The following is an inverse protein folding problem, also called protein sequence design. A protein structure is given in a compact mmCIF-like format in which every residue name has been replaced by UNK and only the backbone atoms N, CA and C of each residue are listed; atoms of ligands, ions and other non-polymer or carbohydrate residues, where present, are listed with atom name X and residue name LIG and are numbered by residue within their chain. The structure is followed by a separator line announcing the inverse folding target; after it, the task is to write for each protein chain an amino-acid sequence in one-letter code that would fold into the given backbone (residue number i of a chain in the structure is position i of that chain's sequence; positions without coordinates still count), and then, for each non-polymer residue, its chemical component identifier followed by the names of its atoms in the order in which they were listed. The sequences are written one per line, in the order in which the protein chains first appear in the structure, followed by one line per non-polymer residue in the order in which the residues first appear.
data_IF_680256583478
#
_entry.id   IF_680256583478
#
_cell.length_a   1.000
_cell.length_b   1.000
_cell.length_c   1.000
_cell.angle_alpha   90.00
_cell.angle_beta   90.00
_cell.angle_gamma   90.00
#
_symmetry.space_group_name_H-M   'P 1'
#
loop_
_entity.id
_entity.type
_entity.pdbx_description
1 polymer ?
#
# COMPACT_ATOMS: atom_id res chain seq x y z
N UNK A 1 -13.28 -13.63 8.50
CA UNK A 1 -12.34 -13.37 7.88
C UNK A 1 -11.23 -12.42 8.65
N UNK A 2 -10.22 -13.19 9.13
CA UNK A 2 -8.98 -11.74 9.46
C UNK A 2 -8.35 -11.05 8.95
N UNK A 3 -8.59 -9.78 9.46
CA UNK A 3 -8.44 -8.33 8.36
C UNK A 3 -6.84 -8.41 8.22
N UNK A 4 -6.02 -8.72 9.04
CA UNK A 4 -4.63 -8.72 8.73
C UNK A 4 -4.19 -9.58 7.73
N UNK A 5 -4.72 -11.08 7.94
CA UNK A 5 -4.59 -12.11 6.43
C UNK A 5 -5.67 -11.01 5.54
N UNK A 6 -6.40 -10.64 5.32
CA UNK A 6 -6.82 -9.71 3.99
C UNK A 6 -5.92 -9.22 3.33
N UNK A 7 -5.37 -8.01 4.29
CA UNK A 7 -3.92 -6.71 4.17
C UNK A 7 -2.95 -7.87 3.92
N UNK A 8 -2.86 -8.74 4.45
CA UNK A 8 -1.28 -9.29 4.03
C UNK A 8 -1.78 -10.21 2.33
N UNK A 9 -2.66 -10.03 2.23
CA UNK A 9 -3.11 -11.29 0.59
C UNK A 9 -3.09 -9.75 -0.26
N UNK A 10 -4.15 -8.69 0.27
CA UNK A 10 -3.68 -7.65 -0.83
C UNK A 10 -2.50 -6.73 -0.85
N UNK A 11 -1.54 -6.46 -0.20
CA UNK A 11 -0.57 -6.08 0.11
C UNK A 11 0.72 -7.24 -0.46
N UNK A 12 0.69 -8.08 -0.32
CA UNK A 12 1.46 -9.45 -1.01
C UNK A 12 2.12 -8.95 -0.15
N UNK A 13 2.49 -9.38 1.25
CA UNK A 13 2.97 -9.75 1.74
C UNK A 13 4.30 -10.73 1.92
N UNK A 14 3.23 -12.03 1.60
CA UNK A 14 4.44 -13.54 1.46
C UNK A 14 5.34 -13.11 0.27
N UNK A 15 4.63 -11.98 -0.90
CA UNK A 15 5.77 -11.82 -2.22
C UNK A 15 7.10 -10.85 -2.33
N UNK A 16 5.91 -10.04 -1.31
CA UNK A 16 7.28 -8.27 -1.34
C UNK A 16 6.71 -8.31 0.52
N UNK A 17 7.34 -8.68 1.20
CA UNK A 17 7.40 -8.39 2.82
C UNK A 17 7.85 -6.63 2.90
N UNK A 18 7.06 -5.78 3.19
CA UNK A 18 7.03 -4.89 3.85
C UNK A 18 6.63 -4.40 4.94
N UNK A 19 5.36 -4.71 5.92
CA UNK A 19 4.74 -4.40 6.93
C UNK A 19 5.18 -6.24 8.00
N UNK A 20 4.87 -5.25 9.40
CA UNK A 20 4.70 -5.77 10.09
C UNK A 20 2.98 -6.30 10.59
N UNK A 21 2.82 -7.19 11.47
CA UNK A 21 1.48 -7.53 12.09
C UNK A 21 0.77 -6.47 13.11
N UNK A 22 1.65 -5.78 13.69
CA UNK A 22 1.84 -4.97 14.44
C UNK A 22 1.70 -3.67 13.62
N UNK A 23 2.21 -3.47 12.75
CA UNK A 23 2.20 -1.98 11.86
C UNK A 23 0.93 -2.24 10.97
N UNK A 24 0.49 -2.89 10.35
CA UNK A 24 -1.08 -3.63 9.39
C UNK A 24 -2.02 -3.14 10.45
N UNK A 25 -2.28 -3.62 11.96
CA UNK A 25 -2.45 -3.34 12.72
C UNK A 25 -3.20 -1.93 13.25
N UNK A 26 -1.41 -1.57 13.43
CA UNK A 26 -2.12 0.18 13.51
C UNK A 26 -2.44 1.05 12.39
N UNK A 27 -1.92 0.96 11.56
CA UNK A 27 -2.93 1.33 10.07
C UNK A 27 -4.67 1.10 10.24
N UNK A 28 -4.58 -0.34 10.42
CA UNK A 28 -6.38 -0.96 10.38
C UNK A 28 -6.92 0.19 11.15
N UNK A 29 -6.17 0.31 12.51
CA UNK A 29 -6.77 1.50 13.74
C UNK A 29 -6.95 2.85 13.38
N UNK A 30 -6.36 3.18 12.89
CA UNK A 30 -6.07 4.44 12.47
C UNK A 30 -7.20 5.21 11.26
N UNK A 31 -7.40 3.86 10.17
CA UNK A 31 -8.46 4.03 9.12
C UNK A 31 -9.95 3.66 9.82
N UNK A 32 -9.68 3.60 11.28
CA UNK A 32 -11.43 3.27 12.02
C UNK A 32 -11.28 1.46 11.39
N UNK A 33 -10.69 0.51 11.40
CA UNK A 33 -10.80 -0.55 10.85
C UNK A 33 -11.65 -0.56 9.41
N UNK A 34 -11.22 0.12 8.11
CA UNK A 34 -11.17 0.38 7.11
C UNK A 34 -10.19 -0.34 6.09
N UNK A 35 -10.97 -1.42 5.80
CA UNK A 35 -10.20 -2.45 5.24
C UNK A 35 -9.46 -1.66 4.00
N UNK A 36 -10.51 -1.20 3.18
CA UNK A 36 -9.67 -0.34 2.14
C UNK A 36 -9.33 0.49 2.12
N UNK A 37 -9.39 1.57 2.67
CA UNK A 37 -9.09 2.50 3.22
C UNK A 37 -7.42 2.31 3.41
N UNK A 38 -7.10 1.39 4.66
CA UNK A 38 -6.04 0.74 5.60
C UNK A 38 -5.10 0.30 4.09
N UNK A 39 -5.91 -0.59 3.12
CA UNK A 39 -4.96 -1.14 1.81
C UNK A 39 -4.83 -0.09 0.94
N UNK A 40 -5.19 0.96 0.80
CA UNK A 40 -5.05 2.32 -0.10
C UNK A 40 -3.65 2.91 0.32
N UNK A 41 -4.04 3.19 2.14
CA UNK A 41 -2.29 3.93 2.12
C UNK A 41 -1.18 2.81 2.36
N UNK A 42 -1.53 2.03 3.31
CA UNK A 42 -0.74 0.75 2.87
C UNK A 42 0.31 0.83 1.41
N UNK A 43 -0.33 0.55 0.28
CA UNK A 43 -0.09 0.28 -0.66
C UNK A 43 0.22 1.79 -1.67
N UNK A 44 0.31 2.90 -1.15
CA UNK A 44 0.98 3.86 -1.49
C UNK A 44 2.48 3.99 -0.35
N UNK A 45 2.68 3.95 0.80
CA UNK A 45 3.80 3.47 1.55
C UNK A 45 4.46 2.53 0.70
N UNK A 46 4.34 1.36 0.20
CA UNK A 46 4.81 0.64 -0.37
C UNK A 46 5.51 0.90 -1.80
N UNK A 47 4.43 2.43 -2.45
CA UNK A 47 5.27 2.91 -3.75
C UNK A 47 6.01 4.16 -3.50
N UNK A 48 6.45 4.38 -2.16
CA UNK A 48 7.55 4.93 -1.86
C UNK A 48 9.07 4.94 -3.09
N UNK A 49 9.76 6.32 -3.46
CA UNK A 49 10.79 6.03 -4.82
C UNK A 49 12.04 5.43 -3.62
N UNK A 50 12.31 3.94 -3.93
CA UNK A 50 13.31 3.27 -3.49
C UNK A 50 14.43 3.23 -4.49
N UNK A 51 14.38 4.13 -5.03
CA UNK A 51 15.57 3.84 -6.41
C UNK A 51 16.75 4.39 -6.00
N UNK A 52 17.83 3.29 -6.54
CA UNK A 52 19.21 3.27 -6.04
C UNK A 52 20.31 4.20 -7.00
N UNK A 53 20.70 4.98 -6.61
CA UNK A 53 22.01 5.60 -7.65
C UNK A 53 23.03 4.91 -7.68
N UNK A 54 23.88 4.49 -8.60
CA UNK A 54 24.78 3.47 -8.47
C UNK A 54 26.30 4.41 -9.44
N UNK A 55 27.30 4.10 -9.28
CA UNK A 55 28.30 4.41 -9.83
C UNK A 55 28.36 4.38 -11.11
N UNK A 56 29.01 5.78 -12.57
CA UNK A 56 29.04 5.30 -13.89
C UNK A 56 27.16 5.93 -14.08
N UNK A 57 26.69 6.02 -13.54
CA UNK A 57 25.26 6.33 -14.66
C UNK A 57 24.00 4.86 -14.07
N UNK A 58 24.69 4.22 -13.73
CA UNK A 58 23.38 3.10 -13.32
C UNK A 58 22.60 3.30 -12.94
N UNK A 59 21.56 2.87 -12.54
CA UNK A 59 20.29 3.48 -11.81
C UNK A 59 19.69 1.75 -11.35
N UNK A 60 18.99 1.12 -10.08
CA UNK A 60 18.35 0.26 -9.88
C UNK A 60 16.88 1.28 -9.75
N UNK A 61 15.89 0.35 -10.41
CA UNK A 61 14.65 1.07 -11.04
C UNK A 61 13.82 0.53 -9.75
N UNK A 62 12.94 1.74 -8.73
CA UNK A 62 12.09 1.50 -8.30
C UNK A 62 10.56 0.96 -8.67
N UNK A 63 9.95 0.47 -7.46
CA UNK A 63 8.61 -0.73 -7.91
C UNK A 63 7.20 0.36 -7.50
N UNK A 64 7.27 1.84 -7.91
CA UNK A 64 6.84 2.58 -7.26
C UNK A 64 4.88 2.20 -7.90
N UNK A 65 5.11 2.75 -9.43
CA UNK A 65 4.32 2.45 -10.24
C UNK A 65 3.45 1.29 -10.21
N UNK A 66 4.25 0.13 -9.95
CA UNK A 66 3.10 -1.52 -9.46
C UNK A 66 2.31 -1.21 -8.41
N UNK A 67 3.06 -0.33 -7.29
CA UNK A 67 2.01 0.01 -6.19
C UNK A 67 0.89 0.87 -6.13
N UNK A 68 1.44 1.91 -7.02
CA UNK A 68 0.16 2.73 -7.12
C UNK A 68 -1.04 2.59 -8.22
N UNK A 69 -0.57 1.60 -9.03
CA UNK A 69 -1.70 0.46 -9.92
C UNK A 69 -2.61 0.06 -9.17
N UNK A 70 -2.02 -0.65 -8.33
CA UNK A 70 -2.44 -1.47 -7.32
C UNK A 70 -3.63 -0.76 -6.25
N UNK A 71 -3.03 0.58 -5.45
CA UNK A 71 -3.71 1.33 -4.86
C UNK A 71 -4.99 2.28 -5.62
N UNK A 72 -5.10 2.10 -7.20
CA UNK A 72 -6.30 2.69 -7.63
C UNK A 72 -7.51 1.66 -7.23
N UNK A 73 -7.45 0.54 -6.93
CA UNK A 73 -8.49 -0.51 -7.19
C UNK A 73 -9.25 -0.67 -5.26
N UNK A 74 -8.42 0.69 -4.60
CA UNK A 74 -9.14 0.70 -3.13
C UNK A 74 -9.40 2.06 -2.84
N UNK A 75 -8.96 2.91 -3.91
CA UNK A 75 -9.46 4.21 -4.02
C UNK A 75 -10.92 4.70 -3.50
N UNK A 76 -10.73 5.27 -2.27
CA UNK A 76 -11.24 5.70 -1.59
C UNK A 76 -12.88 6.97 -2.54
N UNK A 77 -14.13 6.21 -2.77
CA UNK A 77 -15.08 6.91 -3.75
C UNK A 77 -15.76 8.09 -3.07
N UNK A 78 -14.90 9.42 -3.55
CA UNK A 78 -15.31 10.49 -3.44
C UNK A 78 -17.03 10.49 -3.57
N UNK A 79 -17.75 10.71 -2.35
CA UNK A 79 -19.48 11.36 -2.18
C UNK A 79 -19.43 12.32 -3.22
N UNK A 80 -19.65 12.27 -4.28
CA UNK A 80 -20.36 13.71 -5.01
C UNK A 80 -21.74 14.10 -4.57
N UNK A 81 -22.19 14.83 -3.48
CA UNK A 81 -22.76 15.90 -2.92
C UNK A 81 -23.39 15.97 -4.68
N UNK A 82 -24.13 15.32 -4.94
CA UNK A 82 -25.64 15.82 -6.26
C UNK A 82 -26.57 17.07 -5.38
N UNK A 83 -26.31 18.57 -5.93
CA UNK A 83 -26.96 19.55 -4.91
C UNK A 83 -28.11 19.73 -6.00
#
# INVERSE_FOLDING_TARGET
MDKILDLKLILREESSPFFTDEELLFYLEKNNNDLRKTAYECLHIKAEDDSIGLPGGLQLANNSEYWLRLAKHYKPKKRSFVL
#
